data_IF_160667775271
#
_entry.id   IF_160667775271
#
_cell.length_a   1.000
_cell.length_b   1.000
_cell.length_c   1.000
_cell.angle_alpha   90.00
_cell.angle_beta   90.00
_cell.angle_gamma   90.00
#
_symmetry.space_group_name_H-M   'P 1'
#
loop_
_entity.id
_entity.type
_entity.pdbx_description
1 polymer ?
#
# COMPACT_ATOMS: atom_id res chain seq x y z
N UNK A 1 -20.84 7.17 -29.43
CA UNK A 1 -20.49 6.66 -28.05
C UNK A 1 -19.44 5.91 -28.01
N UNK A 2 -17.68 6.60 -27.74
CA UNK A 2 -16.43 5.63 -27.43
C UNK A 2 -15.98 6.19 -25.86
N UNK A 3 -16.50 5.18 -25.21
CA UNK A 3 -15.95 5.65 -23.77
C UNK A 3 -16.06 4.97 -22.88
N UNK A 4 -14.74 3.67 -22.81
CA UNK A 4 -14.31 2.80 -22.42
C UNK A 4 -13.25 1.93 -22.25
N UNK A 5 -12.32 2.64 -22.82
CA UNK A 5 -10.96 2.16 -23.01
C UNK A 5 -9.50 2.59 -21.73
N UNK A 6 -9.59 4.28 -21.45
CA UNK A 6 -9.35 4.64 -20.25
C UNK A 6 -8.86 3.87 -18.80
N UNK A 7 -10.65 3.84 -18.80
CA UNK A 7 -10.66 3.18 -17.69
C UNK A 7 -10.58 1.88 -17.01
N UNK A 8 -10.31 0.84 -17.98
CA UNK A 8 -10.09 -0.51 -17.97
C UNK A 8 -9.09 -1.06 -17.44
N UNK A 9 -7.76 -0.38 -18.02
CA UNK A 9 -6.31 -0.37 -17.60
C UNK A 9 -5.73 -0.22 -16.06
N UNK A 10 -6.67 0.77 -15.67
CA UNK A 10 -6.26 0.76 -14.41
C UNK A 10 -6.77 0.03 -13.51
N UNK A 11 -8.27 -0.62 -13.94
CA UNK A 11 -8.79 -1.47 -13.13
C UNK A 11 -8.05 -2.83 -13.28
N UNK A 12 -7.35 -3.03 -14.74
CA UNK A 12 -6.85 -4.79 -14.39
C UNK A 12 -5.39 -4.65 -13.55
N UNK A 13 -4.99 -3.11 -13.58
CA UNK A 13 -3.82 -2.79 -12.72
C UNK A 13 -3.78 -3.03 -11.07
N UNK A 14 -4.72 -2.21 -10.94
CA UNK A 14 -5.29 -2.52 -9.90
C UNK A 14 -5.86 -4.13 -9.40
N UNK A 15 -6.51 -4.81 -10.02
CA UNK A 15 -6.77 -6.55 -9.81
C UNK A 15 -5.36 -6.87 -9.52
N UNK A 16 -4.42 -6.78 -10.51
CA UNK A 16 -3.07 -7.19 -10.40
C UNK A 16 -2.19 -6.56 -9.23
N UNK A 17 -2.47 -5.99 -8.72
CA UNK A 17 -1.82 -5.11 -7.48
C UNK A 17 -2.21 -5.81 -5.82
N UNK A 18 -3.82 -5.90 -6.27
CA UNK A 18 -4.25 -6.77 -5.35
C UNK A 18 -4.00 -8.20 -5.26
N UNK A 19 -4.43 -8.39 -6.03
CA UNK A 19 -3.95 -9.84 -6.08
C UNK A 19 -2.43 -10.71 -5.46
N UNK A 20 -1.51 -9.39 -5.72
CA UNK A 20 -0.29 -9.79 -5.11
C UNK A 20 0.12 -9.68 -3.76
N UNK A 21 -1.37 -8.34 -3.25
CA UNK A 21 -1.32 -8.17 -1.40
C UNK A 21 -2.02 -9.29 -1.03
N UNK A 22 -2.42 -9.61 -1.66
CA UNK A 22 -4.03 -10.83 -1.38
C UNK A 22 -2.93 -12.15 -1.15
N UNK A 23 -2.06 -12.80 -1.77
CA UNK A 23 -1.28 -13.62 -1.97
C UNK A 23 -0.06 -13.30 -0.70
N UNK A 24 0.57 -12.10 -0.74
CA UNK A 24 1.06 -12.21 0.66
C UNK A 24 0.52 -11.87 1.95
N UNK A 25 -0.63 -11.77 1.70
CA UNK A 25 -1.37 -11.56 3.24
C UNK A 25 -1.63 -13.02 3.75
N UNK A 26 -2.27 -13.75 2.82
CA UNK A 26 -2.62 -15.07 2.65
C UNK A 26 -1.49 -15.95 2.87
N UNK A 27 -1.07 -16.33 2.60
CA UNK A 27 0.49 -16.88 2.85
C UNK A 27 1.51 -16.20 3.65
N UNK A 28 1.70 -15.82 4.51
CA UNK A 28 2.35 -15.10 5.72
C UNK A 28 3.64 -15.57 5.61
N UNK A 29 4.35 -16.47 4.64
CA UNK A 29 5.70 -16.96 5.07
C UNK A 29 5.93 -17.58 3.70
N UNK A 30 6.49 -16.59 2.45
CA UNK A 30 6.79 -16.84 1.40
C UNK A 30 8.55 -17.37 1.92
N UNK A 31 8.74 -18.71 1.72
CA UNK A 31 10.05 -19.28 3.04
C UNK A 31 11.51 -18.19 2.38
N UNK A 32 11.53 -17.75 0.88
CA UNK A 32 12.82 -16.81 0.43
C UNK A 32 12.97 -15.37 0.71
N UNK A 33 11.89 -14.91 1.80
CA UNK A 33 11.86 -13.72 2.27
C UNK A 33 11.52 -13.19 3.07
N UNK A 34 12.54 -12.66 4.59
CA UNK A 34 11.91 -12.32 5.41
C UNK A 34 11.70 -11.12 6.05
N UNK A 35 10.02 -10.88 4.88
CA UNK A 35 9.49 -9.57 5.19
C UNK A 35 8.40 -10.37 6.60
N UNK A 36 9.27 -9.23 7.56
CA UNK A 36 7.96 -8.69 8.95
C UNK A 36 7.19 -8.22 8.27
N UNK A 37 5.77 -8.55 9.63
CA UNK A 37 4.58 -8.00 9.02
C UNK A 37 4.26 -6.25 8.90
N UNK A 38 5.40 -5.95 8.43
CA UNK A 38 5.45 -4.41 8.27
C UNK A 38 5.77 -4.35 6.44
N UNK A 39 7.04 -5.03 6.47
CA UNK A 39 7.42 -5.13 4.93
C UNK A 39 6.06 -5.43 3.76
N UNK A 40 5.26 -6.51 4.29
CA UNK A 40 3.90 -6.85 3.10
C UNK A 40 3.03 -5.35 2.72
N UNK A 41 2.77 -4.45 3.57
CA UNK A 41 2.09 -3.29 3.52
C UNK A 41 3.01 -2.09 3.58
N UNK A 42 4.34 -1.71 3.35
CA UNK A 42 5.42 -1.08 2.11
C UNK A 42 4.88 -1.72 1.13
N UNK A 43 5.19 -3.08 0.50
CA UNK A 43 5.28 -3.90 -0.67
C UNK A 43 3.93 -3.30 -1.34
N UNK A 44 3.06 -3.79 -0.97
CA UNK A 44 1.45 -2.98 -1.20
C UNK A 44 1.70 -1.34 -1.37
N UNK A 45 2.36 -0.62 -1.14
CA UNK A 45 2.40 0.89 -1.02
C UNK A 45 3.28 0.95 -2.10
N UNK A 46 4.23 0.57 -2.40
CA UNK A 46 4.84 0.68 -3.39
C UNK A 46 4.44 0.09 -4.52
N UNK A 47 3.89 -1.05 -4.94
CA UNK A 47 3.61 -1.62 -6.15
C UNK A 47 1.95 -0.54 -6.39
N UNK A 48 1.12 0.16 -5.52
CA UNK A 48 0.46 1.28 -6.05
C UNK A 48 1.35 2.34 -6.62
N UNK A 49 2.33 2.46 -6.72
CA UNK A 49 3.12 3.84 -7.22
C UNK A 49 3.51 2.95 -8.35
N UNK A 50 4.36 2.44 -8.75
CA UNK A 50 5.10 1.52 -9.55
C UNK A 50 3.53 1.31 -10.49
N UNK A 51 2.49 0.80 -10.48
CA UNK A 51 1.50 0.93 -11.53
C UNK A 51 0.52 2.02 -11.88
N UNK A 52 1.20 3.25 -10.68
CA UNK A 52 0.13 4.53 -11.26
C UNK A 52 -0.83 4.54 -11.28
N UNK A 53 -1.58 3.44 -9.96
CA UNK A 53 -2.86 3.29 -9.78
C UNK A 53 -3.15 4.78 -9.04
N UNK A 54 -2.27 5.15 -8.14
CA UNK A 54 -1.90 6.19 -7.60
C UNK A 54 -0.94 7.52 -7.76
N UNK A 55 -0.94 9.13 -7.81
CA UNK A 55 0.36 9.92 -8.03
C UNK A 55 1.30 9.53 -6.80
N UNK A 56 2.45 9.83 -7.02
CA UNK A 56 3.18 10.10 -5.90
C UNK A 56 2.74 11.15 -4.93
N UNK A 57 2.66 12.46 -5.47
CA UNK A 57 1.87 13.27 -4.73
C UNK A 57 0.52 13.25 -3.84
N UNK A 58 -0.27 12.31 -4.36
CA UNK A 58 -1.60 11.73 -3.76
C UNK A 58 -1.29 10.64 -2.84
N UNK A 59 -0.09 10.09 -3.33
CA UNK A 59 0.26 9.28 -2.46
C UNK A 59 0.66 9.98 -1.06
N UNK A 60 1.70 11.02 -0.88
CA UNK A 60 2.09 11.66 -0.21
C UNK A 60 1.26 12.89 0.57
N UNK A 61 0.28 13.56 -0.05
CA UNK A 61 -0.68 13.77 0.30
C UNK A 61 -1.90 13.18 1.49
N UNK A 62 -1.57 12.09 1.10
CA UNK A 62 -2.56 10.93 2.10
C UNK A 62 -2.03 10.90 3.33
N UNK A 63 -0.61 10.91 3.32
CA UNK A 63 -0.32 10.98 4.95
C UNK A 63 -0.80 11.88 5.66
N UNK A 64 -0.97 11.62 6.30
CA UNK A 64 -1.82 12.37 7.39
C UNK A 64 -0.66 12.53 9.04
N UNK A 65 0.28 13.56 8.91
CA UNK A 65 1.13 13.77 10.13
C UNK A 65 0.26 13.82 11.26
N UNK A 66 -0.83 14.54 11.51
CA UNK A 66 -1.58 14.36 12.57
C UNK A 66 -2.02 13.21 13.40
N UNK A 67 -2.47 12.23 12.50
CA UNK A 67 -2.22 10.67 12.88
C UNK A 67 -0.78 10.54 12.85
N UNK A 68 0.19 10.52 12.75
CA UNK A 68 1.46 9.83 12.61
C UNK A 68 1.79 10.24 13.90
N UNK A 69 1.97 11.48 14.08
CA UNK A 69 2.15 12.13 15.66
C UNK A 69 1.54 11.95 16.82
N UNK A 70 0.17 11.22 16.58
CA UNK A 70 -0.63 10.59 17.58
C UNK A 70 -0.50 9.53 17.93
N UNK A 71 -0.06 8.22 17.39
CA UNK A 71 0.46 7.42 17.08
C UNK A 71 2.09 7.15 17.76
N UNK A 72 2.99 8.01 17.32
CA UNK A 72 3.66 8.00 17.79
C UNK A 72 3.62 8.71 19.12
N UNK A 73 3.05 9.78 19.42
CA UNK A 73 2.71 10.17 20.86
C UNK A 73 2.42 8.92 21.93
N UNK A 74 1.72 8.07 21.58
CA UNK A 74 1.32 7.31 22.70
C UNK A 74 2.37 6.00 22.50
N UNK A 75 3.40 6.06 21.79
CA UNK A 75 4.24 4.48 21.95
C UNK A 75 5.56 5.86 23.30
N UNK A 76 5.73 7.03 22.70
CA UNK A 76 6.45 7.75 23.72
C UNK A 76 6.18 8.29 24.91
N UNK A 77 4.81 8.34 25.18
CA UNK A 77 3.77 8.33 26.73
C UNK A 77 4.37 7.21 27.48
N UNK A 78 4.36 5.77 26.40
CA UNK A 78 4.16 4.64 27.18
C UNK A 78 5.21 4.31 27.91
N UNK A 79 6.92 5.14 27.32
CA UNK A 79 8.07 5.18 27.66
C UNK A 79 8.27 5.71 28.37
N UNK A 80 7.49 6.80 29.28
CA UNK A 80 7.77 8.02 30.53
C UNK A 80 6.88 7.71 31.51
#
# INVERSE_FOLDING_TARGET
MSMAMAPTVKVVLGLINFGFFWMLAVFPAVPFLPIGRTSRSLLWAMLMVIFRLITLRQAYAAIDLQILGLLYGTVVVDDA
#
